data_IF_854711871480
#
_entry.id   IF_854711871480
#
_cell.length_a   1.000
_cell.length_b   1.000
_cell.length_c   1.000
_cell.angle_alpha   90.00
_cell.angle_beta   90.00
_cell.angle_gamma   90.00
#
_symmetry.space_group_name_H-M   'P 1'
#
loop_
_entity.id
_entity.type
_entity.pdbx_description
1 polymer ?
#
# COMPACT_ATOMS: atom_id res chain seq x y z
N UNK A 1 -30.80 -17.50 3.28
CA UNK A 1 -30.83 -16.55 4.17
C UNK A 1 -29.91 -15.41 3.98
N UNK A 2 -30.68 -14.21 3.80
CA UNK A 2 -30.43 -12.71 3.48
C UNK A 2 -29.54 -12.50 4.71
N UNK A 3 -27.96 -12.27 4.13
CA UNK A 3 -26.82 -11.76 5.19
C UNK A 3 -27.01 -10.66 5.66
N UNK A 4 -27.31 -9.89 6.43
CA UNK A 4 -27.61 -8.42 7.34
C UNK A 4 -26.56 -7.95 6.13
N UNK A 5 -26.96 -6.95 5.46
CA UNK A 5 -26.16 -5.93 4.78
C UNK A 5 -25.17 -5.47 5.90
N UNK A 6 -23.77 -5.65 5.10
CA UNK A 6 -22.44 -5.23 5.96
C UNK A 6 -23.04 -3.96 5.94
N UNK A 7 -22.86 -2.89 7.18
CA UNK A 7 -22.72 -1.94 7.73
C UNK A 7 -21.80 -1.05 6.85
N UNK A 8 -22.32 -0.21 5.62
CA UNK A 8 -21.27 0.52 4.73
C UNK A 8 -20.15 1.62 4.99
N UNK A 9 -19.10 1.52 4.83
CA UNK A 9 -17.70 1.91 5.00
C UNK A 9 -17.86 3.71 5.33
N UNK A 10 -17.59 3.90 6.89
CA UNK A 10 -17.54 5.29 6.71
C UNK A 10 -16.74 5.74 5.92
N UNK A 11 -16.91 7.15 6.09
CA UNK A 11 -16.06 8.62 5.28
C UNK A 11 -14.54 8.13 4.82
N UNK A 12 -14.00 7.76 6.40
CA UNK A 12 -12.88 7.79 6.79
C UNK A 12 -12.34 6.58 6.26
N UNK A 13 -12.93 5.23 6.61
CA UNK A 13 -12.50 4.37 6.27
C UNK A 13 -12.13 4.43 4.43
N UNK A 14 -13.30 4.82 3.91
CA UNK A 14 -13.25 5.15 2.35
C UNK A 14 -11.85 5.35 1.97
N UNK A 15 -11.79 6.63 2.53
CA UNK A 15 -10.14 7.48 2.46
C UNK A 15 -9.11 7.10 2.47
N UNK A 16 -9.26 6.06 3.67
CA UNK A 16 -7.49 4.85 3.86
C UNK A 16 -7.45 3.40 3.29
N UNK A 17 -8.79 3.02 2.99
CA UNK A 17 -8.69 2.34 1.66
C UNK A 17 -8.92 2.82 0.57
N UNK A 18 -8.91 3.49 0.04
CA UNK A 18 -7.84 4.60 -1.51
C UNK A 18 -7.02 4.98 -1.66
N UNK A 19 -6.38 5.31 -0.64
CA UNK A 19 -5.00 5.24 0.19
C UNK A 19 -3.74 4.34 -0.41
N UNK A 20 -4.42 3.01 0.76
CA UNK A 20 -3.83 1.86 0.58
C UNK A 20 -3.60 1.23 -1.17
N UNK A 21 -5.13 0.95 -1.86
CA UNK A 21 -5.57 0.58 -3.08
C UNK A 21 -4.05 1.50 -3.99
N UNK A 22 -4.20 2.95 -3.58
CA UNK A 22 -3.70 3.80 -4.85
C UNK A 22 -1.99 3.87 -4.27
N UNK A 23 -1.66 3.21 -3.27
CA UNK A 23 -0.19 2.98 -3.44
C UNK A 23 0.11 1.64 -3.76
N UNK A 24 -0.96 0.68 -3.24
CA UNK A 24 -0.73 -0.97 -4.32
C UNK A 24 -0.37 -0.99 -5.56
N UNK A 25 -1.37 -0.03 -5.86
CA UNK A 25 -0.97 0.05 -7.83
C UNK A 25 -0.10 0.88 -7.53
N UNK A 26 0.34 1.58 -7.49
CA UNK A 26 1.90 2.17 -7.54
C UNK A 26 2.92 1.37 -7.47
N UNK A 27 2.86 0.55 -6.69
CA UNK A 27 3.86 -0.52 -6.27
C UNK A 27 4.06 -1.21 -7.14
N UNK A 28 2.56 -1.55 -7.97
CA UNK A 28 2.38 -2.29 -9.03
C UNK A 28 3.18 -2.29 -10.06
N UNK A 29 2.76 -1.07 -10.97
CA UNK A 29 2.77 0.14 -11.96
C UNK A 29 5.01 0.19 -11.73
N UNK A 30 5.26 0.14 -10.70
CA UNK A 30 6.67 0.22 -10.07
C UNK A 30 7.39 -0.86 -10.15
N UNK A 31 6.78 -1.78 -10.16
CA UNK A 31 7.12 -3.48 -10.30
C UNK A 31 7.42 -3.55 -11.75
N UNK A 32 6.36 -3.40 -13.02
CA UNK A 32 6.35 -3.33 -14.16
C UNK A 32 7.16 -2.40 -15.09
N UNK A 33 7.55 -1.34 -14.59
CA UNK A 33 9.21 -0.43 -14.83
C UNK A 33 10.21 -1.21 -14.64
N UNK A 34 10.67 -1.71 -13.41
CA UNK A 34 11.42 -2.51 -13.07
C UNK A 34 11.63 -3.81 -13.67
N UNK A 35 10.79 -4.68 -13.96
CA UNK A 35 10.91 -5.62 -14.80
C UNK A 35 11.06 -5.31 -16.30
N UNK A 36 10.99 -4.00 -16.59
CA UNK A 36 11.13 -3.47 -18.44
C UNK A 36 12.57 -2.68 -18.43
N UNK A 37 12.90 -2.37 -17.14
CA UNK A 37 14.34 -1.61 -17.06
C UNK A 37 15.48 -2.53 -16.82
N UNK A 38 15.00 -3.71 -15.92
CA UNK A 38 15.99 -4.83 -15.28
C UNK A 38 16.46 -4.06 -14.22
N UNK A 39 16.18 -2.75 -13.39
CA UNK A 39 16.62 -2.07 -12.79
C UNK A 39 16.03 -1.85 -11.42
N UNK A 40 16.50 -2.54 -10.03
CA UNK A 40 15.78 -2.12 -8.75
C UNK A 40 14.80 -3.13 -8.65
N UNK A 41 14.69 -4.51 -9.25
CA UNK A 41 13.91 -5.51 -9.38
C UNK A 41 13.35 -6.07 -8.10
N UNK A 42 14.51 -6.83 -7.60
CA UNK A 42 14.66 -7.38 -5.91
C UNK A 42 14.01 -6.49 -5.17
N UNK A 43 13.60 -5.01 -5.18
CA UNK A 43 13.39 -4.12 -4.30
C UNK A 43 11.84 -3.70 -4.67
N UNK A 44 11.41 -4.26 -6.12
CA UNK A 44 10.46 -3.58 -6.29
C UNK A 44 9.45 -5.19 -6.06
N UNK A 45 9.95 -6.23 -6.20
CA UNK A 45 9.00 -7.55 -5.69
C UNK A 45 8.90 -7.48 -4.52
N UNK A 46 10.34 -7.33 -3.49
CA UNK A 46 10.05 -7.28 -2.28
C UNK A 46 8.97 -6.23 -1.34
N UNK A 47 9.19 -4.70 -2.22
CA UNK A 47 8.25 -4.08 -2.01
C UNK A 47 6.76 -4.41 -1.84
N UNK A 48 6.53 -4.76 -2.96
CA UNK A 48 4.99 -5.51 -3.28
C UNK A 48 4.46 -6.62 -2.37
N UNK A 49 5.59 -7.02 -2.26
CA UNK A 49 5.02 -8.54 -0.99
C UNK A 49 5.18 -7.75 0.14
N UNK A 50 5.55 -6.90 0.83
CA UNK A 50 5.44 -6.41 2.16
C UNK A 50 4.56 -5.92 2.42
N UNK A 51 4.12 -5.15 1.24
CA UNK A 51 2.72 -4.25 0.68
C UNK A 51 1.24 -5.22 1.19
N UNK A 52 1.55 -6.68 0.16
CA UNK A 52 0.35 -7.79 0.63
C UNK A 52 0.10 -8.13 1.50
N UNK A 53 1.51 -8.59 2.49
CA UNK A 53 1.48 -9.26 3.80
C UNK A 53 0.93 -8.07 5.00
N UNK A 54 2.01 -6.51 4.67
CA UNK A 54 1.51 -5.53 5.39
C UNK A 54 0.57 -5.48 5.84
N UNK A 55 -0.61 -4.91 4.89
CA UNK A 55 -1.76 -4.60 4.66
C UNK A 55 -3.07 -5.46 4.92
N UNK A 56 -2.99 -6.64 4.09
CA UNK A 56 -3.56 -7.91 5.08
C UNK A 56 -3.49 -8.10 6.52
N UNK A 57 -1.79 -8.12 7.10
CA UNK A 57 -1.89 -8.62 8.16
C UNK A 57 -2.51 -7.92 9.06
N UNK A 58 -2.00 -6.09 8.63
CA UNK A 58 -2.72 -5.04 9.84
C UNK A 58 -4.74 -5.20 9.78
N UNK A 59 -5.25 -5.39 8.60
CA UNK A 59 -6.38 -5.05 8.53
C UNK A 59 -7.10 -6.31 9.23
N UNK A 60 -6.08 -7.70 9.30
CA UNK A 60 -6.38 -8.69 10.16
C UNK A 60 -6.55 -8.65 11.40
N UNK A 61 -5.55 -8.04 11.96
CA UNK A 61 -5.41 -7.46 13.73
C UNK A 61 -6.24 -6.54 13.90
N UNK A 62 -6.54 -5.54 12.92
CA UNK A 62 -7.93 -4.46 12.86
C UNK A 62 -8.77 -5.10 12.68
N UNK A 63 -9.55 -6.44 12.41
CA UNK A 63 -10.75 -7.24 12.05
C UNK A 63 -11.73 -6.38 10.41
N UNK A 64 -10.99 -6.02 10.63
CA UNK A 64 -11.25 -5.06 8.88
C UNK A 64 -11.76 -3.77 8.86
N UNK A 65 -11.99 -3.41 10.18
CA UNK A 65 -11.32 -1.82 10.25
C UNK A 65 -10.09 -1.55 9.42
N UNK A 66 -10.69 -0.72 8.41
CA UNK A 66 -9.77 0.49 7.66
C UNK A 66 -9.11 1.80 8.51
N UNK A 67 -10.02 2.33 8.98
CA UNK A 67 -9.57 3.53 10.09
C UNK A 67 -8.93 2.97 11.47
N UNK A 68 -8.49 1.83 11.59
CA UNK A 68 -7.37 1.27 12.68
C UNK A 68 -6.60 2.26 12.53
N UNK A 69 -5.89 2.36 13.88
CA UNK A 69 -4.30 3.03 13.93
C UNK A 69 -3.17 2.08 13.66
N UNK A 70 -3.38 0.59 13.40
CA UNK A 70 -2.55 -0.51 12.75
C UNK A 70 -2.73 -0.36 11.07
N UNK A 71 -3.37 -0.03 10.50
CA UNK A 71 -3.89 -0.10 9.29
C UNK A 71 -3.22 0.96 8.98
N UNK A 72 -3.62 2.53 9.46
CA UNK A 72 -3.39 3.97 8.67
C UNK A 72 -1.55 3.53 9.10
N UNK A 73 -1.12 3.57 10.24
CA UNK A 73 0.38 2.90 10.16
C UNK A 73 1.02 2.29 9.35
N UNK A 74 0.27 1.55 8.59
CA UNK A 74 1.03 0.42 7.66
C UNK A 74 0.79 1.30 6.08
N UNK A 75 -0.35 2.40 5.95
CA UNK A 75 -0.79 3.53 4.94
C UNK A 75 0.68 3.91 5.08
N UNK A 76 0.94 4.97 5.88
CA UNK A 76 1.74 5.71 6.40
C UNK A 76 3.31 5.26 6.18
N UNK A 77 3.49 4.17 6.50
CA UNK A 77 5.09 3.73 5.97
C UNK A 77 5.42 3.44 4.88
N UNK A 78 3.99 3.21 4.38
CA UNK A 78 4.54 2.55 2.88
C UNK A 78 4.14 4.00 1.74
N UNK A 79 4.16 5.01 2.51
CA UNK A 79 4.19 6.61 1.95
C UNK A 79 5.21 7.06 2.29
N UNK A 80 5.79 6.77 3.50
CA UNK A 80 7.35 7.35 3.65
C UNK A 80 8.21 6.37 2.88
N UNK A 81 7.98 5.08 2.49
CA UNK A 81 8.78 4.70 1.84
C UNK A 81 8.75 4.78 0.36
N UNK A 82 7.59 5.32 -0.38
CA UNK A 82 7.96 5.75 -1.15
C UNK A 82 8.31 7.32 -1.65
N UNK A 83 8.09 8.16 -0.92
CA UNK A 83 8.70 9.28 -0.61
C UNK A 83 10.37 9.21 -0.32
N UNK A 84 10.76 7.99 0.21
CA UNK A 84 12.06 8.10 0.30
C UNK A 84 13.21 7.46 -1.03
N UNK A 85 11.94 6.54 -1.98
CA UNK A 85 12.41 6.06 -3.60
C UNK A 85 12.62 7.17 -3.99
N UNK A 86 11.50 8.15 -4.00
CA UNK A 86 11.18 9.58 -4.54
C UNK A 86 12.58 10.42 -4.76
N UNK A 87 12.91 10.33 -3.01
CA UNK A 87 14.08 11.08 -2.92
C UNK A 87 15.51 10.48 -3.39
N UNK A 88 15.20 9.42 -3.89
CA UNK A 88 16.99 8.89 -4.13
C UNK A 88 16.63 8.66 -5.71
N UNK A 89 16.03 8.92 -6.12
CA UNK A 89 15.53 8.95 -7.53
C UNK A 89 16.12 10.01 -8.25
N UNK A 90 15.41 11.27 -7.34
CA UNK A 90 15.66 12.24 -7.58
C UNK A 90 17.02 12.92 -7.46
N UNK A 91 17.61 12.61 -6.70
CA UNK A 91 19.00 12.28 -6.06
C UNK A 91 19.85 12.14 -7.20
N UNK A 92 19.14 11.07 -8.36
CA UNK A 92 20.30 10.55 -9.10
C UNK A 92 20.16 11.14 -10.48
N UNK A 93 18.89 12.30 -10.49
CA UNK A 93 18.99 13.07 -11.88
C UNK A 93 19.84 14.01 -11.97
N UNK A 94 20.88 14.19 -12.93
CA UNK A 94 21.64 15.00 -13.08
C UNK A 94 21.07 16.89 -12.85
#
# INVERSE_FOLDING_TARGET
MNQPDLPTLSGEQKRWAFGAAALFLLAVGFLGFALNAQVMVVFAVGWLALMIFGFVGALKMAKGDFAHPLFKSQVMLHVIALALLAAVVARALP
#
